data_IF_907846031282
#
_entry.id   IF_907846031282
#
_cell.length_a   1.000
_cell.length_b   1.000
_cell.length_c   1.000
_cell.angle_alpha   90.00
_cell.angle_beta   90.00
_cell.angle_gamma   90.00
#
_symmetry.space_group_name_H-M   'P 1'
#
loop_
_entity.id
_entity.type
_entity.pdbx_description
1 polymer ?
#
# COMPACT_ATOMS: atom_id res chain seq x y z
N UNK A 1 8.87 3.22 -6.21
CA UNK A 1 8.22 4.05 -6.76
C UNK A 1 7.72 4.53 -5.84
N UNK A 2 8.22 6.25 -5.38
CA UNK A 2 7.46 6.81 -4.37
C UNK A 2 6.52 7.15 -4.81
N UNK A 3 5.78 7.99 -5.95
CA UNK A 3 4.82 8.17 -6.50
C UNK A 3 3.26 7.90 -5.75
N UNK A 4 3.03 6.56 -5.93
CA UNK A 4 1.54 6.09 -5.33
C UNK A 4 1.68 6.34 -3.72
N UNK A 5 3.07 6.26 -2.84
CA UNK A 5 3.07 6.27 -1.53
C UNK A 5 2.36 8.27 -1.45
N UNK A 6 2.92 9.26 -1.99
CA UNK A 6 2.37 10.32 -2.22
C UNK A 6 0.91 10.47 -2.80
N UNK A 7 0.65 9.96 -3.94
CA UNK A 7 -0.71 9.98 -3.88
C UNK A 7 -1.88 9.48 -2.62
N UNK A 8 -1.52 8.44 -2.15
CA UNK A 8 -2.33 7.78 -1.35
C UNK A 8 -1.98 8.74 -0.31
N UNK A 9 -1.64 9.67 0.27
CA UNK A 9 -1.22 10.25 1.13
C UNK A 9 -0.48 9.44 2.45
N UNK A 10 -0.26 8.52 2.18
CA UNK A 10 0.76 7.67 3.41
C UNK A 10 2.26 8.41 3.59
N UNK A 11 2.71 8.26 4.74
CA UNK A 11 3.71 8.62 5.43
C UNK A 11 4.58 7.00 4.97
N UNK A 12 6.01 8.25 4.04
CA UNK A 12 7.21 6.85 3.98
C UNK A 12 7.60 6.21 5.30
N UNK A 13 7.98 5.37 5.06
CA UNK A 13 7.93 4.23 5.78
C UNK A 13 7.19 4.37 7.11
N UNK A 14 6.14 4.45 6.82
CA UNK A 14 5.02 4.15 7.93
C UNK A 14 5.07 2.91 8.52
N UNK A 15 4.34 2.82 9.55
CA UNK A 15 3.91 1.46 10.07
C UNK A 15 3.26 0.66 8.74
N UNK A 16 2.08 1.05 8.47
CA UNK A 16 1.56 0.57 7.35
C UNK A 16 1.75 0.68 6.02
N UNK A 17 2.75 -0.14 4.68
CA UNK A 17 3.32 0.74 4.12
C UNK A 17 2.09 0.65 2.88
N UNK A 18 1.42 -0.14 2.55
CA UNK A 18 0.62 -0.74 2.11
C UNK A 18 -0.62 0.42 1.44
N UNK A 19 -1.18 1.10 0.29
CA UNK A 19 -1.69 1.43 -0.26
C UNK A 19 -3.16 1.13 0.04
N UNK A 20 -3.10 0.23 -0.44
CA UNK A 20 -4.49 -0.97 0.44
C UNK A 20 -4.79 -1.48 1.50
N UNK A 21 -4.09 -1.73 2.43
CA UNK A 21 -4.58 -1.88 3.38
C UNK A 21 -3.77 -1.58 4.57
N UNK A 22 -3.86 -1.70 5.73
CA UNK A 22 -3.49 -1.67 6.93
C UNK A 22 -2.28 -2.66 7.29
N UNK A 23 -1.94 -3.75 6.70
CA UNK A 23 -0.98 -4.71 7.02
C UNK A 23 0.53 -3.97 7.42
N UNK A 24 0.91 -4.43 8.54
CA UNK A 24 2.23 -4.19 9.19
C UNK A 24 3.50 -3.85 8.36
N UNK A 25 4.14 -3.20 8.58
CA UNK A 25 5.55 -3.82 8.41
C UNK A 25 6.38 -5.11 8.81
N UNK A 26 5.90 -4.66 9.93
CA UNK A 26 6.59 -5.56 10.87
C UNK A 26 6.08 -7.34 10.44
N UNK A 27 4.90 -7.04 9.47
CA UNK A 27 4.50 -8.45 9.31
C UNK A 27 4.64 -8.74 7.69
N UNK A 28 5.18 -8.36 7.28
CA UNK A 28 5.63 -8.30 5.94
C UNK A 28 6.47 -9.44 5.53
N UNK A 29 7.49 -9.78 6.70
CA UNK A 29 7.82 -11.41 6.34
C UNK A 29 6.88 -12.51 5.99
N UNK A 30 5.59 -12.72 6.62
CA UNK A 30 4.80 -13.32 6.68
C UNK A 30 4.15 -13.10 4.88
N UNK A 31 4.28 -12.09 4.02
CA UNK A 31 3.48 -11.74 2.62
C UNK A 31 3.52 -13.38 1.68
N UNK A 32 2.01 -13.30 1.37
CA UNK A 32 1.70 -14.67 0.29
C UNK A 32 1.24 -15.54 1.53
N UNK A 33 1.68 -15.59 3.20
CA UNK A 33 1.09 -16.80 3.45
C UNK A 33 -0.60 -16.66 3.57
N UNK A 34 -1.29 -17.50 4.26
CA UNK A 34 -2.74 -17.56 4.26
C UNK A 34 -3.37 -16.49 5.08
N UNK A 35 -2.78 -16.45 6.35
CA UNK A 35 -2.42 -14.89 7.29
C UNK A 35 -2.24 -13.20 6.41
N UNK A 36 -1.79 -13.33 6.17
CA UNK A 36 -1.27 -12.11 5.27
C UNK A 36 -2.18 -11.44 4.08
N UNK A 37 -2.49 -13.23 3.54
CA UNK A 37 -3.95 -12.64 2.16
C UNK A 37 -5.32 -12.22 3.05
N UNK A 38 -5.39 -12.84 4.35
CA UNK A 38 -6.74 -12.37 5.09
C UNK A 38 -6.56 -11.28 5.77
N UNK A 39 -5.89 -11.16 6.13
CA UNK A 39 -5.13 -10.13 6.54
C UNK A 39 -5.23 -8.65 5.81
N UNK A 40 -4.77 -8.90 4.76
CA UNK A 40 -4.94 -7.95 4.06
C UNK A 40 -6.24 -7.20 3.04
N UNK A 41 -7.10 -8.80 2.97
CA UNK A 41 -8.52 -8.47 2.72
C UNK A 41 -9.58 -7.74 4.36
N UNK A 42 -9.01 -8.12 5.47
CA UNK A 42 -9.56 -7.34 6.51
C UNK A 42 -9.53 -6.29 6.96
N UNK A 43 -7.98 -5.96 6.27
CA UNK A 43 -7.53 -4.62 7.35
C UNK A 43 -7.44 -3.45 5.51
N UNK A 44 -8.58 -3.69 4.66
CA UNK A 44 -8.46 -2.76 3.48
C UNK A 44 -8.62 -1.82 3.96
N UNK A 45 -7.78 -0.46 3.33
CA UNK A 45 -7.79 1.18 3.85
C UNK A 45 -9.60 1.15 3.14
N UNK A 46 -10.06 2.52 4.17
CA UNK A 46 -11.15 3.23 3.76
C UNK A 46 -11.24 4.62 4.13
N UNK A 47 -11.95 4.61 2.93
CA UNK A 47 -12.01 6.34 2.90
C UNK A 47 -13.31 6.84 3.80
N UNK A 48 -13.40 7.04 4.94
CA UNK A 48 -14.45 7.02 5.87
C UNK A 48 -14.03 8.82 6.32
N UNK A 49 -15.53 8.71 6.91
CA UNK A 49 -15.34 10.47 8.15
C UNK A 49 -14.35 10.04 8.96
N UNK A 50 -14.45 9.09 9.98
CA UNK A 50 -13.16 8.62 10.84
C UNK A 50 -11.99 8.79 10.07
N UNK A 51 -11.34 8.66 8.94
CA UNK A 51 -9.88 9.03 8.58
C UNK A 51 -10.14 10.47 8.15
N UNK A 52 -11.31 11.26 7.43
CA UNK A 52 -11.57 12.92 7.35
C UNK A 52 -11.30 13.67 8.25
N UNK A 53 -11.73 12.71 9.71
CA UNK A 53 -11.88 13.68 11.24
C UNK A 53 -10.43 13.59 11.73
N UNK A 54 -9.73 12.21 11.57
CA UNK A 54 -8.18 12.57 12.21
C UNK A 54 -6.90 13.07 11.25
N UNK A 55 -7.57 13.09 9.61
CA UNK A 55 -6.59 14.38 8.86
C UNK A 55 -6.94 15.58 9.26
N UNK A 56 -8.22 16.53 9.90
CA UNK A 56 -8.70 17.44 10.10
C UNK A 56 -8.07 17.83 11.84
N UNK A 57 -8.21 16.42 12.31
CA UNK A 57 -7.45 16.84 13.73
C UNK A 57 -6.28 16.62 13.67
N UNK A 58 -5.52 16.76 13.25
CA UNK A 58 -4.12 16.35 12.89
C UNK A 58 -3.81 17.88 12.37
N UNK A 59 -4.39 18.28 11.81
CA UNK A 59 -4.35 19.49 10.90
C UNK A 59 -4.16 21.05 11.82
N UNK A 60 -5.56 20.74 12.70
CA UNK A 60 -6.10 21.38 13.32
C UNK A 60 -4.80 21.69 14.85
N UNK A 61 -4.18 20.37 15.29
CA UNK A 61 -2.88 20.28 16.15
C UNK A 61 -1.54 20.82 15.91
N UNK A 62 -1.54 21.06 14.13
CA UNK A 62 -0.42 21.34 13.66
C UNK A 62 -0.49 23.41 13.52
N UNK A 63 -1.65 23.57 12.82
CA UNK A 63 -2.07 24.91 12.33
C UNK A 63 -2.56 25.83 13.29
N UNK A 64 -3.09 25.22 14.36
CA UNK A 64 -4.26 25.96 15.24
C UNK A 64 -2.84 25.99 16.70
N UNK A 65 -2.74 24.84 17.11
CA UNK A 65 -2.00 24.54 18.32
C UNK A 65 -0.31 24.48 18.34
N UNK A 66 -0.28 24.59 17.06
CA UNK A 66 1.73 24.93 16.65
C UNK A 66 2.13 23.90 16.87
N UNK A 67 1.49 22.27 17.18
CA UNK A 67 2.54 21.13 17.11
C UNK A 67 3.14 20.97 16.19
N UNK A 68 4.22 20.38 16.32
CA UNK A 68 5.58 20.16 14.92
C UNK A 68 4.77 18.06 14.71
N UNK A 69 4.94 18.61 13.06
CA UNK A 69 4.44 17.40 12.24
C UNK A 69 4.86 16.29 12.75
N UNK A 70 6.45 15.92 13.40
CA UNK A 70 6.89 14.86 13.91
C UNK A 70 5.81 14.34 15.90
N UNK A 71 5.56 15.41 16.44
CA UNK A 71 5.41 15.44 17.67
C UNK A 71 4.19 14.41 17.56
N UNK A 72 4.52 13.40 18.87
CA UNK A 72 3.66 12.88 19.83
C UNK A 72 1.97 13.08 19.46
N UNK A 73 1.77 14.20 19.60
CA UNK A 73 -0.03 14.15 19.51
C UNK A 73 0.10 13.87 18.04
N UNK A 74 0.61 13.97 16.89
CA UNK A 74 -0.12 14.37 15.29
C UNK A 74 0.28 12.67 14.68
N UNK A 75 1.29 12.03 15.94
CA UNK A 75 2.15 10.27 15.38
C UNK A 75 0.58 9.49 16.15
N UNK A 76 0.10 9.91 17.38
CA UNK A 76 -0.93 9.14 18.09
C UNK A 76 -2.25 9.50 16.93
N UNK A 77 -2.45 10.31 16.10
CA UNK A 77 -3.92 10.75 15.34
C UNK A 77 -3.62 9.75 14.27
N UNK A 78 -2.05 10.01 13.50
CA UNK A 78 -2.31 9.55 12.09
C UNK A 78 -1.30 7.79 11.99
N UNK A 79 -0.67 7.80 12.97
CA UNK A 79 0.70 6.84 13.19
C UNK A 79 0.56 5.35 12.50
N UNK A 80 -1.12 5.01 13.81
CA UNK A 80 -1.71 3.55 13.32
C UNK A 80 -2.24 3.23 11.65
N UNK A 81 -2.79 4.30 10.92
CA UNK A 81 -2.67 4.21 9.67
C UNK A 81 -1.80 4.48 8.78
N UNK A 82 -0.82 4.86 9.32
CA UNK A 82 0.59 5.92 8.38
C UNK A 82 0.04 6.85 7.70
N UNK A 83 -1.04 7.44 7.69
CA UNK A 83 -1.49 8.80 7.08
C UNK A 83 -0.33 10.34 7.18
N UNK A 84 -0.67 10.67 6.49
CA UNK A 84 0.18 12.36 6.27
C UNK A 84 -0.90 12.98 6.62
N UNK A 85 -0.82 14.67 7.19
CA UNK A 85 -1.71 15.47 7.89
C UNK A 85 -2.24 16.40 6.51
N UNK A 86 -2.49 16.11 4.58
CA UNK A 86 -2.36 16.41 3.87
C UNK A 86 -4.04 15.95 3.74
N UNK A 87 -4.72 16.97 2.89
CA UNK A 87 -6.12 16.50 2.36
C UNK A 87 -5.77 15.85 1.13
N UNK A 88 -6.93 15.20 0.60
CA UNK A 88 -6.66 14.54 -0.59
C UNK A 88 -7.25 14.88 -1.69
N UNK A 89 -7.04 15.36 -2.99
CA UNK A 89 -7.98 15.57 -3.80
C UNK A 89 -8.92 14.91 -4.16
N UNK A 90 -8.86 13.89 -4.51
CA UNK A 90 -9.43 12.32 -4.99
C UNK A 90 -10.63 12.14 -3.84
N UNK A 91 -10.15 11.89 -2.88
CA UNK A 91 -11.01 11.78 -1.53
C UNK A 91 -11.87 12.81 -1.57
N UNK A 92 -11.65 14.47 -1.19
CA UNK A 92 -12.58 15.47 -1.26
C UNK A 92 -13.59 15.42 -2.07
N UNK A 93 -13.36 14.98 -3.74
CA UNK A 93 -14.01 15.24 -4.38
C UNK A 93 -14.80 14.06 -5.02
N UNK A 94 -14.25 12.90 -4.70
CA UNK A 94 -14.96 11.69 -4.87
C UNK A 94 -15.89 10.91 -3.47
N UNK A 95 -15.17 11.21 -2.32
CA UNK A 95 -16.15 10.98 -1.14
C UNK A 95 -17.18 11.33 -1.05
N UNK A 96 -18.30 12.17 -1.41
CA UNK A 96 -19.77 12.06 -1.59
C UNK A 96 -20.39 11.35 -2.60
N UNK A 97 -19.75 10.38 -3.97
CA UNK A 97 -20.26 9.61 -4.37
C UNK A 97 -20.15 8.27 -3.65
N UNK A 98 -19.22 7.84 -2.71
CA UNK A 98 -19.14 6.80 -1.63
C UNK A 98 -17.87 6.10 -2.37
N UNK A 99 -17.09 6.77 -3.42
CA UNK A 99 -15.92 6.26 -3.76
C UNK A 99 -14.75 6.22 -2.94
N UNK A 100 -14.34 5.33 -2.48
CA UNK A 100 -13.01 4.73 -1.77
C UNK A 100 -11.72 4.94 -2.90
N UNK A 101 -10.85 6.24 -2.78
CA UNK A 101 -9.84 6.61 -3.33
C UNK A 101 -8.77 5.61 -3.54
N UNK A 102 -8.63 5.15 -1.98
CA UNK A 102 -7.63 3.84 -2.54
C UNK A 102 -7.59 2.92 -3.17
N UNK A 103 -8.48 2.67 -3.96
CA UNK A 103 -8.79 1.50 -4.53
C UNK A 103 -7.98 2.07 -6.35
N UNK A 104 -7.40 3.33 -6.19
CA UNK A 104 -7.09 4.04 -7.49
C UNK A 104 -5.43 2.97 -7.64
N UNK A 105 -5.06 2.96 -6.68
CA UNK A 105 -3.48 2.33 -6.31
C UNK A 105 -3.73 0.99 -6.29
N UNK A 106 -4.01 0.13 -7.57
CA UNK A 106 -4.22 -1.28 -7.75
C UNK A 106 -2.61 -1.71 -8.02
N UNK A 107 -2.16 -2.44 -7.55
CA UNK A 107 -0.46 -2.88 -7.61
C UNK A 107 -0.68 -3.46 -9.27
N UNK A 108 0.40 -2.76 -9.66
CA UNK A 108 0.34 -3.36 -11.50
C UNK A 108 2.14 -3.86 -11.24
N UNK A 109 1.83 -5.28 -11.48
CA UNK A 109 3.13 -5.71 -12.01
C UNK A 109 3.72 -5.58 -12.69
N UNK A 110 3.24 -5.19 -13.60
CA UNK A 110 4.27 -5.15 -15.33
C UNK A 110 4.59 -3.33 -14.96
N UNK A 111 4.06 -2.48 -14.09
CA UNK A 111 4.15 -1.15 -13.75
C UNK A 111 5.35 -1.32 -12.70
N UNK A 112 5.43 -1.84 -11.74
CA UNK A 112 6.10 -2.35 -10.13
C UNK A 112 7.57 -2.95 -10.70
N UNK A 113 7.66 -3.65 -11.52
CA UNK A 113 8.87 -4.32 -11.73
C UNK A 113 9.63 -3.54 -13.17
N UNK A 114 10.86 -3.20 -13.39
CA UNK A 114 11.03 -2.90 -14.59
C UNK A 114 11.23 -3.87 -15.41
N UNK A 115 10.05 -3.86 -16.92
CA UNK A 115 10.02 -4.95 -17.66
C UNK A 115 11.19 -5.71 -18.14
N UNK A 116 12.57 -4.89 -17.75
CA UNK A 116 13.64 -5.87 -17.80
C UNK A 116 14.03 -6.92 -16.93
N UNK A 117 13.83 -6.82 -15.84
CA UNK A 117 14.05 -7.21 -14.69
C UNK A 117 12.93 -8.67 -14.53
N UNK A 118 11.67 -8.34 -14.81
CA UNK A 118 10.66 -9.34 -14.72
C UNK A 118 10.80 -10.49 -15.76
N UNK A 119 11.61 -10.26 -16.99
CA UNK A 119 11.98 -10.68 -17.95
C UNK A 119 13.66 -11.53 -17.67
N UNK A 120 14.41 -11.01 -16.90
CA UNK A 120 15.22 -11.70 -16.38
C UNK A 120 15.12 -13.12 -15.63
N UNK A 121 14.26 -12.16 -14.39
CA UNK A 121 13.48 -13.70 -13.78
C UNK A 121 13.06 -14.52 -14.18
N UNK A 122 12.13 -14.62 -14.79
CA UNK A 122 11.26 -14.84 -15.36
C UNK A 122 12.43 -16.02 -16.44
N UNK A 123 13.39 -15.57 -17.35
CA UNK A 123 13.96 -16.33 -18.19
C UNK A 123 15.11 -17.50 -17.39
N UNK A 124 15.57 -16.87 -16.13
CA UNK A 124 15.72 -17.41 -15.19
C UNK A 124 15.18 -18.48 -14.70
N UNK A 125 13.87 -18.10 -13.87
CA UNK A 125 13.46 -19.46 -13.39
C UNK A 125 13.16 -20.54 -14.97
N UNK A 126 12.87 -20.46 -15.85
CA UNK A 126 12.39 -21.12 -17.47
C UNK A 126 13.84 -21.79 -17.30
N UNK A 127 14.98 -21.11 -17.42
CA UNK A 127 16.01 -22.25 -17.09
C UNK A 127 16.05 -23.43 -16.25
N UNK A 128 16.03 -23.01 -14.95
CA UNK A 128 16.26 -23.55 -13.98
C UNK A 128 15.34 -24.52 -14.39
N UNK A 129 14.20 -24.47 -14.33
CA UNK A 129 13.06 -25.81 -14.97
C UNK A 129 13.43 -26.57 -16.24
N UNK A 130 14.30 -26.04 -17.16
CA UNK A 130 14.98 -26.55 -18.34
C UNK A 130 16.12 -27.62 -17.72
N UNK A 131 16.50 -27.57 -16.75
CA UNK A 131 17.86 -28.23 -15.85
C UNK A 131 16.97 -29.09 -15.26
N UNK A 132 16.13 -29.08 -14.79
CA UNK A 132 15.23 -30.24 -13.69
C UNK A 132 15.16 -31.25 -14.41
N UNK A 133 14.65 -31.04 -15.86
CA UNK A 133 13.97 -32.15 -16.39
C UNK A 133 12.62 -32.48 -17.58
N UNK A 134 12.88 -33.26 -18.39
CA UNK A 134 11.61 -33.24 -19.59
C UNK A 134 10.55 -32.87 -19.14
N UNK A 135 9.28 -32.41 -19.72
CA UNK A 135 8.22 -32.16 -19.27
C UNK A 135 7.90 -31.38 -18.44
N UNK A 136 8.40 -30.41 -17.73
CA UNK A 136 8.44 -29.81 -16.64
C UNK A 136 7.88 -28.19 -17.20
N UNK A 137 8.42 -27.96 -18.28
CA UNK A 137 8.28 -26.87 -18.89
C UNK A 137 6.97 -26.74 -19.91
N UNK A 138 6.51 -28.26 -20.06
CA UNK A 138 4.92 -28.34 -20.69
C UNK A 138 3.74 -28.26 -19.96
N UNK A 139 3.96 -28.75 -18.42
CA UNK A 139 3.32 -28.23 -17.39
C UNK A 139 2.90 -26.52 -16.91
N UNK A 140 4.56 -25.75 -17.22
CA UNK A 140 4.12 -24.83 -16.92
C UNK A 140 3.21 -24.02 -17.79
N UNK A 141 3.47 -24.26 -19.02
CA UNK A 141 2.89 -23.61 -20.18
C UNK A 141 1.16 -24.12 -19.97
N UNK A 142 0.91 -24.92 -19.27
CA UNK A 142 -0.44 -24.83 -18.75
C UNK A 142 -1.25 -24.40 -18.02
N UNK A 143 -0.56 -23.25 -17.54
CA UNK A 143 -1.20 -22.06 -16.55
C UNK A 143 -0.92 -20.84 -17.48
#
# INVERSE_FOLDING_TARGET
MPSRTLLATLKFLGRSPCPRCLVQKATIFNLGAKKDRHSRKKTKRVDDECRHSSIESARKAIFEFGRSVISTAVKNILGMFSFTPTRNTFSEKLSRFGFNFFRLFVPDFMHEFELRVWKAILTHLIRIIYKVGDDCIQEFNKW
#
